data_IF_259340975246
#
_entry.id   IF_259340975246
#
_cell.length_a   1.000
_cell.length_b   1.000
_cell.length_c   1.000
_cell.angle_alpha   90.00
_cell.angle_beta   90.00
_cell.angle_gamma   90.00
#
_symmetry.space_group_name_H-M   'P 1'
#
loop_
_entity.id
_entity.type
_entity.pdbx_description
1 polymer ?
#
# COMPACT_ATOMS: atom_id res chain seq x y z
N UNK A 1 20.12 1.00 -24.68
CA UNK A 1 20.06 1.16 -22.84
C UNK A 1 18.63 0.88 -22.19
N UNK A 2 19.08 0.37 -20.85
CA UNK A 2 17.94 0.03 -20.32
C UNK A 2 17.63 0.64 -18.87
N UNK A 3 16.83 1.16 -18.41
CA UNK A 3 16.76 2.11 -17.11
C UNK A 3 15.59 0.66 -16.45
N UNK A 4 16.33 0.33 -15.56
CA UNK A 4 15.37 -0.84 -14.23
C UNK A 4 15.21 -0.11 -12.89
N UNK A 5 14.53 -0.63 -12.27
CA UNK A 5 14.58 -0.54 -10.71
C UNK A 5 15.26 -1.84 -9.80
N UNK A 6 15.60 -2.15 -9.20
CA UNK A 6 16.10 -3.67 -8.48
C UNK A 6 15.25 -4.49 -8.74
N UNK A 7 14.79 -4.77 -9.76
CA UNK A 7 14.65 -5.90 -10.42
C UNK A 7 15.03 -6.37 -11.04
N UNK A 8 16.20 -5.73 -11.45
CA UNK A 8 16.83 -6.19 -12.78
C UNK A 8 18.51 -6.63 -11.79
N UNK A 9 18.23 -6.49 -10.67
CA UNK A 9 19.76 -6.57 -9.29
C UNK A 9 19.49 -8.21 -9.28
N UNK A 10 18.62 -9.05 -9.59
CA UNK A 10 18.11 -10.18 -8.74
C UNK A 10 17.78 -11.12 -9.36
N UNK A 11 16.53 -10.73 -10.04
CA UNK A 11 15.13 -11.13 -10.70
C UNK A 11 15.23 -11.47 -12.07
N UNK A 12 15.90 -10.53 -12.82
CA UNK A 12 15.79 -11.11 -14.30
C UNK A 12 17.24 -11.02 -14.70
N UNK A 13 17.69 -12.15 -15.85
CA UNK A 13 18.98 -11.97 -16.79
C UNK A 13 18.47 -11.73 -17.93
N UNK A 14 19.62 -10.37 -18.10
CA UNK A 14 19.38 -9.76 -19.83
C UNK A 14 20.94 -10.03 -20.24
N UNK A 15 20.55 -10.21 -21.34
CA UNK A 15 21.98 -10.70 -22.45
C UNK A 15 22.38 -9.46 -22.89
N UNK A 16 23.74 -9.31 -23.12
CA UNK A 16 24.26 -8.20 -23.96
C UNK A 16 24.80 -7.18 -22.72
N UNK A 17 24.41 -7.24 -21.69
CA UNK A 17 24.80 -6.09 -20.78
C UNK A 17 26.08 -5.75 -20.40
N UNK A 18 26.77 -4.75 -21.36
CA UNK A 18 28.61 -4.85 -21.04
C UNK A 18 28.58 -3.39 -20.07
N UNK A 19 27.62 -2.53 -19.97
CA UNK A 19 27.83 -1.75 -18.92
C UNK A 19 26.70 -1.04 -17.99
N UNK A 20 26.63 -0.94 -16.96
CA UNK A 20 26.11 -0.39 -15.90
C UNK A 20 26.54 0.57 -14.86
N UNK A 21 24.97 1.58 -15.11
CA UNK A 21 25.24 2.75 -14.58
C UNK A 21 24.02 2.05 -13.65
N UNK A 22 25.03 2.62 -12.14
CA UNK A 22 24.41 2.49 -10.73
C UNK A 22 24.04 3.81 -10.03
N UNK A 23 23.28 4.07 -9.78
CA UNK A 23 22.59 5.50 -9.35
C UNK A 23 22.62 5.92 -7.62
N UNK A 24 23.35 3.80 -7.01
CA UNK A 24 23.48 4.28 -5.33
C UNK A 24 21.99 3.78 -4.79
N UNK A 25 20.72 4.14 -5.36
CA UNK A 25 19.83 4.36 -4.23
C UNK A 25 18.78 2.85 -4.60
N UNK A 26 17.97 2.74 -3.76
CA UNK A 26 16.96 1.83 -3.42
C UNK A 26 15.63 2.28 -2.70
N UNK A 27 14.67 2.33 -3.23
CA UNK A 27 13.55 2.13 -2.23
C UNK A 27 12.94 0.73 -1.70
N UNK A 28 12.97 1.39 -0.40
CA UNK A 28 12.42 0.07 0.43
C UNK A 28 11.29 0.56 1.15
N UNK A 29 10.75 -0.62 1.31
CA UNK A 29 9.87 -0.42 2.57
C UNK A 29 10.37 -0.47 3.99
N UNK A 30 9.66 0.64 4.78
CA UNK A 30 10.21 0.74 6.43
C UNK A 30 8.58 0.75 7.16
N UNK A 31 9.26 0.25 8.51
CA UNK A 31 7.96 0.36 9.20
C UNK A 31 8.58 1.18 10.52
N UNK A 32 8.24 2.18 10.82
CA UNK A 32 8.32 2.90 12.60
C UNK A 32 7.11 2.04 13.23
N UNK A 33 8.11 1.46 14.38
CA UNK A 33 6.75 0.91 15.47
C UNK A 33 6.28 2.17 16.30
N UNK A 34 6.58 3.17 16.15
CA UNK A 34 6.18 4.19 16.65
C UNK A 34 5.06 4.85 16.43
N UNK A 35 4.90 5.30 15.48
CA UNK A 35 3.60 5.88 14.91
C UNK A 35 2.77 4.84 14.30
N UNK A 36 3.55 4.00 14.25
CA UNK A 36 2.30 2.56 13.29
C UNK A 36 2.32 2.82 11.83
N UNK A 37 3.51 3.48 11.63
CA UNK A 37 3.69 3.96 10.08
C UNK A 37 4.11 2.83 9.11
N UNK A 38 4.12 2.53 8.10
CA UNK A 38 4.55 1.95 6.79
C UNK A 38 4.87 3.17 5.90
N UNK A 39 6.21 3.06 5.49
CA UNK A 39 6.62 4.23 4.55
C UNK A 39 7.10 3.68 3.55
N UNK A 40 7.75 3.84 2.45
CA UNK A 40 8.30 3.76 1.12
C UNK A 40 9.19 4.68 0.58
N UNK A 41 10.72 4.65 1.73
CA UNK A 41 11.62 5.21 1.65
C UNK A 41 12.59 5.19 0.61
N UNK A 42 13.48 6.28 0.34
CA UNK A 42 14.55 5.91 -1.06
C UNK A 42 15.95 5.72 0.14
N UNK A 43 16.63 5.52 0.01
CA UNK A 43 17.93 4.45 0.70
C UNK A 43 19.29 4.75 0.01
N UNK A 44 20.47 5.03 0.34
CA UNK A 44 21.59 3.98 0.07
C UNK A 44 21.66 2.50 -0.54
N UNK A 45 21.70 2.21 -1.49
CA UNK A 45 21.97 0.65 -1.39
C UNK A 45 23.30 0.35 -0.61
N UNK A 46 23.13 -1.08 -0.13
CA UNK A 46 23.81 -1.91 0.40
C UNK A 46 25.19 -2.47 -0.31
N UNK A 47 26.52 -2.25 0.38
CA UNK A 47 27.76 -3.27 -0.35
C UNK A 47 27.58 -4.11 -1.16
N UNK A 48 26.85 -4.72 -0.47
CA UNK A 48 26.52 -6.55 -1.30
C UNK A 48 25.73 -5.72 -2.69
N UNK A 49 24.39 -5.21 -1.97
CA UNK A 49 23.37 -4.82 -3.46
C UNK A 49 24.46 -4.10 -4.38
N UNK A 50 25.46 -3.20 -4.17
CA UNK A 50 26.22 -2.73 -5.32
C UNK A 50 27.28 -3.45 -6.38
N UNK A 51 27.70 -4.43 -5.31
CA UNK A 51 28.31 -5.76 -5.99
C UNK A 51 27.70 -6.21 -7.20
N UNK A 52 26.09 -6.69 -6.51
CA UNK A 52 25.50 -7.49 -7.22
C UNK A 52 24.87 -6.85 -9.06
N UNK A 53 25.07 -5.36 -8.28
CA UNK A 53 24.40 -4.45 -9.76
C UNK A 53 25.57 -4.78 -10.73
N UNK A 54 26.97 -4.44 -9.99
CA UNK A 54 28.23 -4.30 -10.93
C UNK A 54 28.46 -5.69 -11.71
N UNK A 55 27.53 -7.06 -10.72
CA UNK A 55 28.19 -8.53 -11.67
C UNK A 55 27.12 -8.50 -12.33
N UNK A 56 26.03 -7.16 -12.95
CA UNK A 56 25.42 -7.17 -14.16
C UNK A 56 25.87 -6.98 -15.44
N UNK A 57 27.23 -6.24 -15.17
CA UNK A 57 28.18 -5.88 -16.79
C UNK A 57 29.05 -6.94 -17.35
N UNK A 58 29.15 -8.36 -16.07
CA UNK A 58 30.44 -9.23 -16.21
C UNK A 58 29.75 -10.30 -16.63
N UNK A 59 28.23 -10.50 -17.10
CA UNK A 59 27.88 -11.70 -17.24
C UNK A 59 28.02 -12.45 -18.82
N UNK A 60 28.08 -12.21 -19.77
CA UNK A 60 28.47 -12.34 -20.87
C UNK A 60 29.87 -12.00 -21.47
N UNK A 61 30.33 -11.19 -20.91
CA UNK A 61 31.86 -10.79 -21.30
C UNK A 61 31.80 -9.80 -20.74
N UNK A 62 33.64 -9.01 -20.69
CA UNK A 62 33.87 -8.35 -19.59
C UNK A 62 33.01 -7.10 -19.70
N UNK A 63 32.96 -6.16 -18.82
CA UNK A 63 31.99 -5.16 -18.77
C UNK A 63 32.68 -3.90 -17.62
N UNK A 64 31.64 -3.01 -17.86
CA UNK A 64 32.12 -1.66 -16.74
C UNK A 64 31.10 -1.44 -16.22
N UNK A 65 31.33 -1.02 -14.76
CA UNK A 65 30.15 -0.45 -14.01
C UNK A 65 30.64 0.94 -13.60
N UNK A 66 29.44 2.09 -13.93
CA UNK A 66 29.86 3.25 -13.76
C UNK A 66 28.89 3.80 -12.50
N UNK A 67 29.35 4.43 -11.49
CA UNK A 67 28.20 4.44 -9.91
C UNK A 67 28.45 5.63 -10.12
N UNK A 68 27.01 6.86 -10.25
CA UNK A 68 26.96 8.03 -10.51
C UNK A 68 27.03 8.23 -9.30
N UNK A 69 27.08 7.84 -7.81
CA UNK A 69 26.92 8.19 -6.91
C UNK A 69 28.77 8.28 -6.22
N UNK A 70 29.38 7.97 -6.91
CA UNK A 70 31.12 7.53 -7.13
C UNK A 70 31.65 8.10 -8.04
N UNK A 71 31.06 8.60 -8.73
CA UNK A 71 31.67 10.14 -9.61
C UNK A 71 32.28 10.61 -9.27
N UNK A 72 32.73 10.99 -7.79
CA UNK A 72 33.25 12.32 -7.82
C UNK A 72 34.31 12.72 -6.30
N UNK A 73 34.18 11.67 -5.19
CA UNK A 73 35.19 10.89 -3.96
C UNK A 73 35.19 9.73 -3.78
N UNK A 74 36.53 9.23 -3.73
CA UNK A 74 37.36 8.60 -3.00
C UNK A 74 36.57 7.34 -2.36
N UNK A 75 37.23 5.83 -2.77
CA UNK A 75 36.84 4.78 -1.92
C UNK A 75 36.34 4.97 -0.20
N UNK A 76 36.78 6.27 0.40
CA UNK A 76 35.91 6.27 1.54
C UNK A 76 34.07 6.51 1.75
N UNK A 77 33.49 6.89 0.57
CA UNK A 77 32.16 7.17 0.03
C UNK A 77 31.60 5.42 0.78
N UNK A 78 32.33 4.55 -0.51
CA UNK A 78 31.50 3.10 -0.29
C UNK A 78 32.04 2.34 0.42
N UNK A 79 32.99 2.63 1.72
CA UNK A 79 33.38 2.10 2.86
C UNK A 79 32.60 2.63 3.62
N UNK A 80 31.37 3.77 4.19
CA UNK A 80 30.61 4.20 4.52
C UNK A 80 29.14 3.72 4.57
N UNK A 81 29.14 2.48 3.25
CA UNK A 81 27.88 2.01 2.70
C UNK A 81 27.62 0.38 4.16
N UNK A 82 26.31 -0.07 4.21
CA UNK A 82 26.43 -1.35 5.06
C UNK A 82 26.53 -2.23 3.86
N UNK A 83 27.01 -3.35 4.78
CA UNK A 83 27.37 -4.00 4.59
C UNK A 83 26.49 -5.14 3.66
N UNK A 84 25.33 -5.11 4.63
CA UNK A 84 24.01 -5.55 3.83
C UNK A 84 22.90 -4.68 3.73
N UNK A 85 21.96 -5.20 3.37
CA UNK A 85 20.35 -4.47 3.64
C UNK A 85 20.02 -5.04 4.34
N UNK A 86 19.52 -4.27 5.30
CA UNK A 86 18.77 -4.74 6.75
C UNK A 86 17.88 -6.14 6.16
N UNK A 87 17.19 -7.32 6.90
CA UNK A 87 16.56 -7.81 6.20
C UNK A 87 14.70 -7.58 6.26
N UNK A 88 14.05 -7.75 5.44
CA UNK A 88 12.79 -7.54 5.70
C UNK A 88 11.77 -7.76 6.85
N UNK A 89 11.93 -8.77 7.56
CA UNK A 89 11.17 -8.93 8.90
C UNK A 89 11.62 -8.05 9.66
N UNK A 90 12.33 -7.35 9.92
CA UNK A 90 13.34 -6.54 10.78
C UNK A 90 12.66 -4.50 10.17
N UNK A 91 11.99 -4.25 9.00
CA UNK A 91 11.80 -3.19 8.64
C UNK A 91 10.33 -2.82 7.95
N UNK A 92 9.23 -4.19 8.25
CA UNK A 92 7.89 -3.93 7.27
C UNK A 92 7.10 -4.55 8.37
N UNK A 93 6.13 -4.43 8.20
CA UNK A 93 4.51 -4.66 8.89
C UNK A 93 4.44 -6.24 9.04
N UNK A 94 4.50 -6.08 10.76
CA UNK A 94 4.45 -7.97 10.61
C UNK A 94 3.43 -7.82 10.80
N UNK A 95 2.26 -7.63 10.65
CA UNK A 95 0.43 -8.09 10.82
C UNK A 95 0.42 -8.85 10.08
N UNK A 96 0.70 -9.10 8.64
CA UNK A 96 0.32 -10.05 8.02
C UNK A 96 0.36 -11.07 7.97
N UNK A 97 2.42 -11.38 8.68
CA UNK A 97 2.96 -12.53 8.60
C UNK A 97 2.60 -12.93 10.04
N UNK A 98 2.29 -12.63 11.51
CA UNK A 98 1.78 -12.67 12.93
C UNK A 98 0.58 -13.51 12.25
N UNK A 99 -0.45 -13.16 11.40
CA UNK A 99 -1.61 -14.04 11.17
C UNK A 99 -1.70 -15.44 10.57
N UNK A 100 -0.62 -15.27 9.45
CA UNK A 100 -0.07 -16.01 8.46
C UNK A 100 0.39 -17.50 9.63
N UNK A 101 1.12 -17.05 10.48
CA UNK A 101 1.62 -17.53 11.89
C UNK A 101 1.03 -18.23 12.63
N UNK A 102 -0.22 -17.59 13.19
CA UNK A 102 -0.88 -18.11 14.00
C UNK A 102 -1.74 -18.68 13.11
N UNK A 103 -2.60 -19.01 11.49
CA UNK A 103 -3.25 -19.56 11.27
C UNK A 103 -2.33 -20.87 10.84
N UNK A 104 -1.21 -21.28 10.81
CA UNK A 104 -0.49 -22.49 10.85
C UNK A 104 -0.37 -23.16 12.36
N UNK A 105 -1.24 -22.17 13.22
CA UNK A 105 -1.14 -23.04 14.89
C UNK A 105 0.07 -22.74 15.80
N UNK A 106 0.81 -21.78 15.28
CA UNK A 106 1.90 -21.60 15.84
C UNK A 106 1.20 -20.17 16.70
N UNK A 107 0.66 -20.84 18.41
CA UNK A 107 0.36 -19.61 19.32
C UNK A 107 1.50 -19.02 19.85
N UNK A 108 2.49 -19.30 20.16
CA UNK A 108 3.87 -18.44 20.75
C UNK A 108 4.85 -17.83 19.37
N UNK A 109 4.23 -16.72 18.87
CA UNK A 109 5.20 -16.21 17.80
C UNK A 109 6.31 -15.82 18.39
N UNK A 110 6.54 -15.29 19.68
CA UNK A 110 7.77 -14.62 20.49
C UNK A 110 8.78 -15.47 20.51
N UNK A 111 7.95 -17.17 20.42
CA UNK A 111 9.50 -18.10 20.28
C UNK A 111 9.66 -18.53 18.97
N UNK A 112 9.30 -18.34 17.95
CA UNK A 112 9.39 -18.86 17.05
C UNK A 112 10.92 -19.06 16.20
N UNK A 113 11.50 -19.17 16.06
CA UNK A 113 12.60 -19.84 15.62
C UNK A 113 13.04 -18.61 14.17
N UNK A 114 12.74 -17.88 14.14
CA UNK A 114 13.36 -16.51 13.18
C UNK A 114 14.61 -16.74 12.82
N UNK A 115 14.92 -16.49 11.35
CA UNK A 115 16.30 -16.70 11.46
C UNK A 115 16.64 -15.27 11.38
N UNK A 116 16.11 -14.11 11.10
CA UNK A 116 16.08 -12.64 11.78
C UNK A 116 15.11 -12.29 12.32
N UNK A 117 15.50 -12.17 14.04
CA UNK A 117 13.89 -12.07 14.79
C UNK A 117 13.68 -10.33 14.96
N UNK A 118 12.34 -10.21 14.75
CA UNK A 118 11.69 -8.64 14.24
C UNK A 118 11.88 -8.18 15.76
N UNK A 119 11.67 -6.63 15.46
CA UNK A 119 11.96 -5.88 16.86
C UNK A 119 10.47 -6.09 17.65
N UNK A 120 10.81 -6.36 18.91
CA UNK A 120 9.85 -6.22 20.11
C UNK A 120 8.46 -5.44 19.77
N UNK A 121 9.09 -4.21 19.47
CA UNK A 121 7.96 -3.12 19.55
C UNK A 121 6.94 -3.28 17.68
N UNK A 122 7.78 -3.72 17.01
CA UNK A 122 6.85 -3.91 15.94
C UNK A 122 5.79 -5.03 15.78
N UNK A 123 6.65 -6.61 16.62
CA UNK A 123 5.23 -7.42 17.10
C UNK A 123 4.51 -7.28 17.53
N UNK A 124 4.38 -6.32 18.86
CA UNK A 124 3.32 -5.87 19.78
C UNK A 124 2.45 -5.21 18.84
N UNK A 125 2.89 -4.14 18.33
CA UNK A 125 2.05 -3.13 17.04
C UNK A 125 1.35 -4.41 16.08
N UNK A 126 1.45 -5.07 15.87
CA UNK A 126 1.09 -6.08 14.66
C UNK A 126 0.29 -6.97 15.42
N UNK A 127 0.09 -7.60 16.76
CA UNK A 127 -0.58 -8.28 17.42
C UNK A 127 -2.19 -7.20 18.09
N UNK A 128 -1.50 -5.75 18.16
CA UNK A 128 -2.25 -4.87 18.76
C UNK A 128 -3.22 -4.67 17.96
N UNK A 129 -2.84 -4.35 16.44
CA UNK A 129 -3.68 -4.21 14.90
C UNK A 129 -4.41 -5.39 14.67
N UNK A 130 -4.01 -6.71 14.86
CA UNK A 130 -4.88 -7.88 14.41
C UNK A 130 -6.12 -7.97 15.48
N UNK A 131 -5.96 -7.98 16.53
CA UNK A 131 -6.88 -7.71 17.84
C UNK A 131 -7.97 -6.85 17.61
N UNK A 132 -7.14 -5.44 17.34
CA UNK A 132 -8.36 -4.48 16.77
C UNK A 132 -9.07 -4.34 15.66
N UNK A 133 -8.46 -5.02 15.00
CA UNK A 133 -8.88 -5.41 13.76
C UNK A 133 -10.18 -6.94 14.22
N UNK A 134 -10.24 -7.60 14.98
CA UNK A 134 -11.21 -8.90 15.63
C UNK A 134 -10.68 -9.98 15.06
N UNK A 135 -9.09 -9.81 14.01
CA UNK A 135 -8.78 -11.02 14.18
C UNK A 135 -7.90 -12.14 15.17
N UNK A 136 -7.62 -11.51 15.95
CA UNK A 136 -7.20 -12.53 17.42
C UNK A 136 -8.19 -12.06 18.58
N UNK A 137 -8.53 -12.76 19.57
CA UNK A 137 -8.76 -12.49 20.31
C UNK A 137 -8.02 -11.83 21.86
N UNK A 138 -8.27 -11.88 22.89
CA UNK A 138 -7.69 -11.54 24.25
C UNK A 138 -6.63 -12.17 24.30
N UNK A 139 -6.51 -13.52 24.25
CA UNK A 139 -5.57 -14.58 24.67
C UNK A 139 -4.85 -14.93 23.14
N UNK A 140 -4.73 -13.41 22.23
CA UNK A 140 -4.08 -13.81 20.92
C UNK A 140 -3.97 -15.05 19.98
N UNK A 141 -5.25 -15.75 20.18
CA UNK A 141 -5.89 -16.72 19.44
C UNK A 141 -6.62 -16.11 18.47
N UNK A 142 -6.65 -16.80 16.99
CA UNK A 142 -7.16 -16.72 15.69
C UNK A 142 -8.72 -16.89 16.26
N UNK A 143 -9.08 -15.72 15.30
CA UNK A 143 -11.31 -15.82 16.15
C UNK A 143 -11.83 -16.61 14.75
N UNK A 144 -12.55 -17.18 15.39
CA UNK A 144 -13.41 -17.98 14.26
C UNK A 144 -15.01 -17.29 14.14
N UNK A 145 -15.62 -17.05 13.21
CA UNK A 145 -14.78 -17.00 11.89
C UNK A 145 -13.93 -16.22 11.63
N UNK A 146 -14.15 -15.23 11.88
CA UNK A 146 -13.22 -13.83 11.37
C UNK A 146 -12.35 -13.92 10.87
N UNK A 147 -11.00 -14.19 12.16
CA UNK A 147 -10.00 -14.08 12.24
C UNK A 147 -9.29 -15.10 11.07
N UNK A 148 -10.07 -16.35 10.94
CA UNK A 148 -9.45 -17.65 10.21
C UNK A 148 -9.86 -16.98 8.06
N UNK A 149 -10.64 -16.29 8.00
CA UNK A 149 -11.37 -15.91 7.17
C UNK A 149 -10.23 -14.40 6.18
N UNK A 150 -9.52 -13.40 7.28
CA UNK A 150 -8.58 -12.71 7.26
C UNK A 150 -7.65 -13.32 6.58
N UNK A 151 -7.23 -14.32 7.20
CA UNK A 151 -5.26 -14.79 7.16
C UNK A 151 -5.74 -15.75 6.01
N UNK A 152 -6.91 -16.27 5.53
CA UNK A 152 -7.09 -17.04 4.24
C UNK A 152 -6.67 -15.66 2.65
N UNK A 153 -7.35 -14.54 3.20
CA UNK A 153 -6.84 -13.87 1.90
C UNK A 153 -5.43 -13.59 2.01
N UNK A 154 -5.07 -13.20 0.51
CA UNK A 154 -4.16 -12.73 0.53
C UNK A 154 -3.73 -11.35 -0.06
N UNK A 155 -4.13 -10.60 1.04
CA UNK A 155 -4.06 -9.18 1.33
C UNK A 155 -3.77 -8.96 2.66
N UNK A 156 -3.69 -7.72 2.70
CA UNK A 156 -3.60 -7.05 3.68
C UNK A 156 -4.19 -7.17 5.19
N UNK A 157 -4.21 -7.44 6.21
CA UNK A 157 -5.55 -7.61 7.28
C UNK A 157 -6.36 -6.34 7.02
N UNK A 158 -6.23 -5.42 6.70
CA UNK A 158 -6.75 -4.07 7.21
C UNK A 158 -7.63 -3.96 5.77
N UNK A 159 -7.49 -4.63 4.45
CA UNK A 159 -8.16 -4.39 3.28
C UNK A 159 -8.99 -6.21 3.16
N UNK A 160 -8.58 -7.26 4.01
CA UNK A 160 -9.04 -8.54 3.97
C UNK A 160 -10.34 -8.24 5.01
N UNK A 161 -10.51 -7.75 5.63
CA UNK A 161 -11.65 -7.02 7.03
C UNK A 161 -12.51 -6.13 6.14
N UNK A 162 -12.06 -5.00 5.58
CA UNK A 162 -13.21 -4.22 4.80
C UNK A 162 -13.94 -5.03 3.67
N UNK A 163 -13.14 -5.81 3.28
CA UNK A 163 -13.96 -6.97 2.42
C UNK A 163 -14.78 -7.81 2.64
N UNK A 164 -14.83 -8.24 4.40
CA UNK A 164 -15.38 -9.33 4.86
C UNK A 164 -16.64 -8.40 5.84
N UNK A 165 -16.68 -7.19 6.11
CA UNK A 165 -17.54 -6.39 6.25
C UNK A 165 -18.65 -5.54 5.44
N UNK A 166 -17.75 -5.92 3.90
CA UNK A 166 -18.91 -5.05 2.98
C UNK A 166 -20.58 -5.69 2.74
N UNK A 167 -20.84 -6.96 3.09
CA UNK A 167 -21.70 -7.61 2.85
C UNK A 167 -22.59 -7.05 4.13
N UNK A 168 -22.18 -6.37 4.88
CA UNK A 168 -23.03 -6.32 6.43
C UNK A 168 -23.31 -4.58 5.92
N UNK A 169 -22.16 -3.64 5.29
CA UNK A 169 -22.79 -2.64 4.50
C UNK A 169 -23.52 -2.00 3.41
N UNK A 170 -23.87 -3.85 2.62
CA UNK A 170 -24.50 -3.29 1.60
C UNK A 170 -23.77 -3.27 -0.15
N UNK A 171 -22.48 -2.91 0.93
CA UNK A 171 -21.88 -2.41 -0.60
C UNK A 171 -20.63 -3.50 -0.67
N UNK A 172 -20.98 -4.64 -1.12
CA UNK A 172 -19.60 -6.11 -1.60
C UNK A 172 -18.85 -5.81 -2.74
N UNK A 173 -19.41 -5.07 -3.66
CA UNK A 173 -19.61 -5.22 -5.42
C UNK A 173 -18.66 -4.03 -5.39
N UNK A 174 -18.63 -2.99 -4.71
CA UNK A 174 -18.03 -1.77 -4.63
C UNK A 174 -16.07 -2.01 -4.13
N UNK A 175 -16.79 -2.20 -2.93
CA UNK A 175 -15.46 -2.98 -2.38
C UNK A 175 -14.66 -3.63 -2.70
N UNK A 176 -14.84 -4.76 -3.24
CA UNK A 176 -15.37 -5.87 -4.18
C UNK A 176 -13.37 -5.19 -5.05
N UNK A 177 -14.58 -4.12 -5.86
CA UNK A 177 -13.47 -3.36 -7.05
C UNK A 177 -12.66 -2.47 -6.41
N UNK A 178 -12.91 -1.81 -5.62
CA UNK A 178 -11.63 -0.67 -5.17
C UNK A 178 -10.44 -1.48 -4.37
N UNK A 179 -10.96 -3.01 -3.56
CA UNK A 179 -9.13 -3.62 -3.24
C UNK A 179 -8.69 -4.26 -4.52
N UNK A 180 -9.39 -4.60 -5.29
CA UNK A 180 -8.89 -4.83 -6.57
C UNK A 180 -8.15 -3.84 -7.08
N UNK A 181 -8.39 -2.36 -7.25
CA UNK A 181 -7.86 -1.80 -8.02
C UNK A 181 -6.50 -1.29 -6.88
N UNK A 182 -6.67 -1.30 -5.64
CA UNK A 182 -5.75 -0.89 -4.81
C UNK A 182 -4.51 -2.02 -4.75
N UNK A 183 -4.59 -2.75 -5.28
CA UNK A 183 -3.23 -3.60 -5.56
C UNK A 183 -2.44 -3.30 -6.29
N UNK A 184 -3.10 -2.23 -7.35
CA UNK A 184 -2.58 -1.96 -8.72
C UNK A 184 -1.91 -0.51 -8.61
N UNK A 185 -0.55 -0.32 -9.32
CA UNK A 185 0.41 0.77 -8.59
C UNK A 185 0.29 0.77 -10.32
N UNK A 186 0.05 2.70 -10.35
CA UNK A 186 -0.08 3.50 -11.47
C UNK A 186 -0.90 3.13 -12.25
N UNK A 187 -2.08 3.47 -11.79
CA UNK A 187 -3.47 2.94 -12.51
C UNK A 187 -3.30 4.50 -13.77
N UNK A 188 -2.87 5.26 -13.50
CA UNK A 188 -3.28 6.74 -13.78
C UNK A 188 -1.64 7.13 -14.90
N UNK A 189 -1.76 7.54 -15.91
CA UNK A 189 -0.18 7.69 -16.83
C UNK A 189 -0.62 8.81 -17.07
N UNK A 190 0.80 9.49 -16.72
CA UNK A 190 0.97 11.07 -16.78
C UNK A 190 2.77 11.39 -18.08
N UNK A 191 1.62 11.69 -19.34
CA UNK A 191 3.12 11.73 -20.12
C UNK A 191 3.36 12.99 -19.65
N UNK A 192 5.42 13.13 -19.82
CA UNK A 192 5.41 14.82 -19.87
C UNK A 192 5.24 15.49 -20.73
N UNK A 193 5.03 15.17 -22.35
CA UNK A 193 4.45 16.52 -22.81
C UNK A 193 3.00 16.37 -22.84
N UNK A 194 2.23 15.75 -22.42
CA UNK A 194 0.68 15.74 -22.04
C UNK A 194 0.01 16.12 -21.16
N UNK A 195 0.66 16.59 -20.23
CA UNK A 195 0.23 16.45 -18.01
C UNK A 195 -0.75 17.34 -18.15
N UNK A 196 -1.22 18.48 -19.11
CA UNK A 196 -2.78 19.10 -18.99
C UNK A 196 -3.72 18.48 -19.53
N UNK A 197 -3.62 17.69 -20.62
CA UNK A 197 -4.38 17.11 -21.26
C UNK A 197 -4.94 15.96 -20.20
N UNK A 198 -3.68 15.12 -19.69
CA UNK A 198 -4.15 13.44 -18.70
C UNK A 198 -4.79 14.30 -17.81
N UNK A 199 -3.85 15.27 -16.69
CA UNK A 199 -5.10 16.28 -15.94
C UNK A 199 -6.59 16.06 -15.96
N UNK A 200 -7.03 16.79 -17.27
CA UNK A 200 -8.14 17.22 -17.96
C UNK A 200 -9.39 15.93 -17.92
N UNK A 201 -8.46 14.54 -18.50
CA UNK A 201 -9.26 13.23 -18.66
C UNK A 201 -9.24 13.02 -17.40
N UNK A 202 -8.21 12.60 -16.50
CA UNK A 202 -8.49 12.24 -15.01
C UNK A 202 -9.61 12.75 -14.08
N UNK A 203 -9.80 13.96 -14.22
CA UNK A 203 -10.19 14.61 -13.60
C UNK A 203 -12.07 14.65 -13.55
N UNK A 204 -12.03 13.98 -14.64
CA UNK A 204 -13.14 13.42 -15.23
C UNK A 204 -13.98 12.26 -14.26
N UNK A 205 -13.40 11.62 -13.61
CA UNK A 205 -13.21 10.28 -12.75
C UNK A 205 -13.43 10.67 -11.79
N UNK A 206 -12.79 11.71 -11.20
CA UNK A 206 -12.30 12.08 -9.86
C UNK A 206 -13.94 12.26 -9.05
N UNK A 207 -13.96 12.30 -7.68
CA UNK A 207 -14.88 12.24 -7.09
C UNK A 207 -14.65 12.78 -5.87
N UNK A 208 -15.39 13.52 -5.27
CA UNK A 208 -15.43 14.73 -4.09
C UNK A 208 -14.80 13.90 -2.81
N UNK A 209 -15.61 12.66 -2.43
CA UNK A 209 -15.32 11.89 -1.59
C UNK A 209 -13.75 11.58 -1.35
N UNK A 210 -13.55 11.13 -2.55
CA UNK A 210 -11.53 10.89 -2.69
C UNK A 210 -11.19 9.83 -3.49
N UNK A 211 -10.25 9.34 -3.41
CA UNK A 211 -9.42 8.92 -4.85
C UNK A 211 -9.91 7.27 -3.94
N UNK A 212 -10.39 6.45 -3.37
CA UNK A 212 -11.26 4.99 -3.40
C UNK A 212 -11.65 5.17 -4.66
N UNK A 213 -13.05 5.92 -4.28
CA UNK A 213 -14.76 6.05 -5.12
C UNK A 213 -13.94 6.57 -6.54
N UNK A 214 -12.65 7.21 -6.87
CA UNK A 214 -12.09 7.62 -7.93
C UNK A 214 -11.92 6.58 -8.52
N UNK A 215 -10.92 5.45 -7.88
CA UNK A 215 -10.56 4.12 -8.80
C UNK A 215 -11.82 3.48 -8.64
N UNK A 216 -13.15 3.22 -8.28
CA UNK A 216 -13.93 2.33 -8.69
C UNK A 216 -14.69 3.21 -9.75
N UNK A 217 -15.20 4.55 -10.31
CA UNK A 217 -15.41 5.21 -11.40
C UNK A 217 -14.73 5.11 -12.30
N UNK A 218 -13.23 4.72 -12.38
CA UNK A 218 -12.30 4.42 -13.56
C UNK A 218 -12.53 3.17 -13.56
N UNK A 219 -12.45 1.94 -12.91
CA UNK A 219 -12.93 0.61 -13.05
C UNK A 219 -14.18 0.10 -13.76
N UNK A 220 -15.42 0.89 -13.31
CA UNK A 220 -16.78 0.93 -14.21
C UNK A 220 -16.42 1.43 -15.36
N UNK A 221 -16.29 2.80 -15.52
CA UNK A 221 -15.76 3.53 -17.24
C UNK A 221 -15.27 2.09 -18.03
N UNK A 222 -14.42 1.52 -17.33
CA UNK A 222 -13.22 0.38 -18.46
C UNK A 222 -14.06 -0.43 -18.86
N UNK A 223 -14.98 -1.36 -17.89
CA UNK A 223 -15.80 -2.53 -18.09
C UNK A 223 -16.96 -1.41 -18.93
N UNK A 224 -17.45 -0.51 -18.60
CA UNK A 224 -18.57 0.08 -19.31
C UNK A 224 -17.95 0.31 -21.06
N UNK A 225 -16.94 0.11 -21.45
CA UNK A 225 -16.28 0.19 -22.69
C UNK A 225 -15.55 -0.67 -23.33
N UNK A 226 -16.15 -1.84 -22.87
CA UNK A 226 -15.88 -3.21 -22.75
C UNK A 226 -14.20 -3.51 -22.98
N UNK A 227 -13.86 -2.47 -22.08
CA UNK A 227 -12.42 -3.16 -21.64
C UNK A 227 -11.21 -2.60 -22.98
N UNK A 228 -11.66 -1.52 -23.70
CA UNK A 228 -11.26 -1.79 -24.81
C UNK A 228 -9.53 -1.02 -24.37
N UNK A 229 -8.71 -1.03 -25.19
CA UNK A 229 -7.17 -0.63 -24.89
C UNK A 229 -7.30 0.58 -25.88
N UNK A 230 -7.98 0.96 -26.78
CA UNK A 230 -7.94 2.29 -27.30
C UNK A 230 -7.97 3.22 -26.42
N UNK A 231 -9.61 2.81 -25.74
CA UNK A 231 -10.26 3.72 -24.61
C UNK A 231 -9.26 4.47 -23.57
N UNK A 232 -8.85 3.39 -22.82
CA UNK A 232 -7.09 3.55 -21.80
C UNK A 232 -6.23 4.62 -22.34
N UNK A 233 -5.87 4.37 -23.68
CA UNK A 233 -4.74 5.26 -23.99
C UNK A 233 -5.35 6.83 -24.49
N UNK A 234 -6.53 7.11 -24.87
CA UNK A 234 -7.42 7.94 -24.73
C UNK A 234 -7.62 8.76 -23.34
N UNK A 235 -7.76 8.31 -22.18
CA UNK A 235 -8.38 8.40 -21.16
C UNK A 235 -6.79 8.37 -20.46
N UNK A 236 -5.58 8.52 -20.82
CA UNK A 236 -4.28 7.92 -19.69
C UNK A 236 -4.40 7.00 -18.89
N UNK A 237 -4.85 5.73 -18.92
CA UNK A 237 -4.90 5.06 -18.10
C UNK A 237 -4.35 4.19 -18.34
N UNK A 238 -3.48 3.02 -17.34
CA UNK A 238 -2.61 1.62 -17.72
C UNK A 238 -3.48 0.85 -17.73
N UNK A 239 -3.79 0.19 -19.47
CA UNK A 239 -4.28 -1.24 -19.96
C UNK A 239 -3.92 -1.74 -19.37
N UNK A 240 -2.78 -2.28 -19.17
CA UNK A 240 -2.19 -3.68 -18.64
C UNK A 240 -2.87 -3.78 -17.04
N UNK A 241 -2.39 -3.00 -16.00
CA UNK A 241 -3.03 -2.45 -14.17
C UNK A 241 -4.66 -2.76 -14.84
N UNK A 242 -5.60 -2.30 -15.31
CA UNK A 242 -6.60 -2.34 -15.27
C UNK A 242 -7.04 -3.92 -15.79
N UNK A 243 -6.65 -4.78 -16.73
CA UNK A 243 -6.96 -5.69 -16.91
C UNK A 243 -6.16 -6.83 -15.81
N UNK A 244 -4.81 -6.75 -14.92
CA UNK A 244 -4.57 -7.06 -13.77
C UNK A 244 -5.73 -6.92 -12.93
N UNK A 245 -6.11 -5.51 -12.83
CA UNK A 245 -7.24 -5.85 -11.29
C UNK A 245 -8.46 -6.68 -11.76
N UNK A 246 -8.60 -6.58 -13.26
CA UNK A 246 -9.99 -7.61 -13.53
C UNK A 246 -9.51 -8.79 -12.67
N UNK A 247 -8.88 -9.43 -13.18
CA UNK A 247 -8.20 -10.75 -12.68
C UNK A 247 -8.21 -11.31 -11.23
N UNK A 248 -7.88 -10.03 -9.92
CA UNK A 248 -7.69 -9.84 -8.98
C UNK A 248 -8.51 -9.72 -8.50
N UNK A 249 -9.90 -8.76 -9.15
CA UNK A 249 -11.06 -9.19 -8.56
C UNK A 249 -11.96 -10.28 -8.64
N UNK A 250 -11.27 -11.04 -9.65
CA UNK A 250 -12.50 -12.60 -9.66
C UNK A 250 -12.20 -13.49 -9.31
N UNK A 251 -10.40 -13.17 -8.64
CA UNK A 251 -10.08 -14.07 -7.45
C UNK A 251 -10.90 -13.88 -6.00
N UNK A 252 -10.15 -12.47 -5.96
CA UNK A 252 -11.64 -12.35 -4.63
C UNK A 252 -12.79 -12.41 -4.66
N UNK A 253 -13.40 -11.88 -5.74
CA UNK A 253 -14.87 -12.90 -5.46
C UNK A 253 -15.21 -14.23 -5.62
N UNK A 254 -14.21 -15.25 -5.79
CA UNK A 254 -14.48 -16.41 -5.53
C UNK A 254 -14.42 -16.43 -4.11
N UNK A 255 -13.60 -16.00 -2.84
CA UNK A 255 -13.43 -16.15 -1.59
C UNK A 255 -14.11 -15.46 -1.15
N UNK A 256 -15.27 -14.19 -1.78
CA UNK A 256 -15.72 -13.59 -1.15
C UNK A 256 -17.35 -14.91 -1.00
N UNK A 257 -17.66 -15.03 -2.31
CA UNK A 257 -18.66 -16.48 -1.97
C UNK A 257 -18.60 -17.48 -1.61
N UNK A 258 -17.29 -18.05 -0.90
CA UNK A 258 -16.70 -18.89 -0.33
C UNK A 258 -16.91 -18.71 1.04
N UNK A 259 -16.82 -17.56 1.52
CA UNK A 259 -17.20 -17.51 3.03
C UNK A 259 -18.54 -16.65 3.09
N UNK A 260 -19.26 -16.74 1.97
CA UNK A 260 -20.79 -16.56 1.73
C UNK A 260 -21.50 -14.95 2.68
N UNK A 261 -20.19 -14.21 1.99
CA UNK A 261 -20.46 -12.64 2.00
C UNK A 261 -21.36 -12.34 0.99
N UNK A 262 -22.70 -11.61 1.72
CA UNK A 262 -23.83 -11.04 0.68
C UNK A 262 -23.30 -10.05 -0.41
N UNK A 263 -23.72 -11.07 -1.58
CA UNK A 263 -23.38 -9.99 -3.13
C UNK A 263 -25.12 -9.16 -3.28
N UNK A 264 -24.17 -7.66 -2.54
CA UNK A 264 -25.26 -6.18 -2.58
C UNK A 264 -24.08 -5.45 -3.63
N UNK A 265 -25.22 -4.22 -3.33
CA UNK A 265 -24.66 -3.10 -4.42
C UNK A 265 -25.23 -1.70 -3.58
N UNK A 266 -24.40 -0.50 -3.37
CA UNK A 266 -25.15 0.57 -2.46
C UNK A 266 -26.03 1.27 -3.84
N UNK A 267 -26.09 0.79 -5.18
CA UNK A 267 -26.83 1.45 -5.81
C UNK A 267 -26.53 3.19 -6.32
N UNK A 268 -25.20 3.25 -5.92
CA UNK A 268 -24.30 4.61 -6.04
C UNK A 268 -24.54 5.50 -5.48
N UNK A 269 -24.68 5.13 -3.60
CA UNK A 269 -24.95 5.60 -2.89
C UNK A 269 -23.68 5.50 -2.53
N UNK A 270 -22.82 6.77 -2.38
CA UNK A 270 -21.05 6.89 -1.36
C UNK A 270 -21.13 6.29 0.19
N UNK A 271 -21.83 6.92 0.82
CA UNK A 271 -21.88 6.49 2.17
C UNK A 271 -21.50 4.85 3.15
N UNK A 272 -22.28 4.10 2.66
CA UNK A 272 -22.21 2.37 3.01
C UNK A 272 -20.54 2.02 2.45
N UNK A 273 -19.95 2.51 1.05
CA UNK A 273 -18.60 2.26 0.97
C UNK A 273 -17.89 2.76 1.90
N UNK A 274 -17.98 4.27 2.22
CA UNK A 274 -16.98 4.61 2.77
C UNK A 274 -16.74 4.64 4.12
N UNK A 275 -18.00 4.13 4.93
CA UNK A 275 -17.97 3.34 6.32
C UNK A 275 -17.44 2.27 6.26
N UNK A 276 -17.50 1.24 5.35
CA UNK A 276 -16.86 0.07 5.11
C UNK A 276 -15.51 0.16 4.77
N UNK A 277 -14.73 1.48 4.12
CA UNK A 277 -13.37 1.31 4.51
C UNK A 277 -13.21 2.28 5.79
N UNK A 278 -13.87 2.93 6.04
CA UNK A 278 -13.39 2.76 7.77
C UNK A 278 -13.23 2.09 8.23
N UNK A 279 -14.41 0.93 8.51
CA UNK A 279 -14.26 -0.44 9.13
C UNK A 279 -12.54 -0.76 8.63
N UNK A 280 -12.36 -1.32 7.83
CA UNK A 280 -10.88 -1.94 7.61
C UNK A 280 -9.59 -1.25 8.10
N UNK A 281 -9.95 0.33 7.88
CA UNK A 281 -8.82 1.09 7.80
C UNK A 281 -8.84 2.63 8.90
N UNK A 282 -9.44 2.13 9.88
CA UNK A 282 -9.74 2.96 10.76
C UNK A 282 -8.59 3.02 11.76
N UNK A 283 -7.06 2.20 11.59
CA UNK A 283 -5.98 2.61 12.16
C UNK A 283 -5.27 3.81 11.35
N UNK A 284 -5.91 3.79 10.37
CA UNK A 284 -4.81 4.75 9.31
C UNK A 284 -5.50 5.66 9.36
N UNK A 285 -6.35 6.54 10.36
CA UNK A 285 -6.66 8.00 10.00
C UNK A 285 -5.84 9.45 10.61
N UNK A 286 -6.16 10.24 10.14
CA UNK A 286 -5.48 11.50 9.90
C UNK A 286 -6.36 13.10 10.17
N UNK A 287 -6.33 13.86 10.63
CA UNK A 287 -6.91 14.78 11.34
C UNK A 287 -6.33 16.20 10.64
N UNK A 288 -6.77 17.06 10.29
CA UNK A 288 -6.71 18.60 9.88
C UNK A 288 -6.22 18.79 10.80
N UNK A 289 -5.23 19.47 10.64
CA UNK A 289 -4.46 20.59 11.97
C UNK A 289 -5.07 21.94 11.37
N UNK A 290 -5.07 23.26 12.71
CA UNK A 290 -5.04 24.48 12.38
C UNK A 290 -3.42 25.02 11.77
N UNK A 291 -2.47 24.30 11.46
CA UNK A 291 -0.82 24.37 10.65
C UNK A 291 -1.39 24.35 9.13
N UNK A 292 -2.51 23.57 8.54
CA UNK A 292 -2.59 23.37 7.29
C UNK A 292 -1.48 21.87 7.06
N UNK A 293 -1.44 21.02 7.79
CA UNK A 293 -0.78 19.74 8.13
C UNK A 293 -2.00 18.69 8.14
N UNK A 294 -2.16 17.77 8.32
CA UNK A 294 -2.57 16.78 8.99
C UNK A 294 -1.75 16.02 9.76
N UNK A 295 -2.53 15.81 10.58
CA UNK A 295 -1.62 15.10 11.86
C UNK A 295 -2.57 13.50 12.05
N UNK A 296 -1.59 12.61 12.75
CA UNK A 296 -2.35 10.95 12.90
C UNK A 296 -3.22 11.50 14.28
N UNK A 297 -4.08 10.22 14.57
CA UNK A 297 -4.72 10.53 15.78
C UNK A 297 -3.89 9.54 16.70
N UNK A 298 -3.27 8.67 16.64
CA UNK A 298 -2.54 7.98 18.01
C UNK A 298 -1.33 9.27 18.63
N UNK A 299 -0.27 9.12 17.32
CA UNK A 299 1.33 10.09 17.64
C UNK A 299 1.09 11.56 17.06
N UNK A 300 -0.07 12.09 16.87
CA UNK A 300 -0.04 13.76 16.50
C UNK A 300 1.23 13.76 14.93
N UNK A 301 1.84 12.37 14.29
CA UNK A 301 2.38 12.84 13.81
C UNK A 301 2.21 13.56 12.23
N UNK A 302 2.61 14.41 11.98
CA UNK A 302 2.97 15.54 10.38
C UNK A 302 2.53 14.47 8.70
N UNK A 303 1.99 14.57 8.46
CA UNK A 303 1.03 13.83 7.37
C UNK A 303 0.64 14.88 6.38
N UNK A 304 1.10 14.76 4.75
CA UNK A 304 0.25 15.74 3.82
C UNK A 304 -0.16 15.02 3.10
N UNK A 305 -1.23 15.57 2.27
CA UNK A 305 -1.77 14.64 1.09
C UNK A 305 -0.76 14.55 0.10
N UNK A 306 -0.81 13.69 -0.42
CA UNK A 306 0.15 13.53 -1.74
C UNK A 306 -0.58 14.21 -3.15
N UNK A 307 0.39 14.98 -3.74
CA UNK A 307 -0.14 15.91 -5.23
C UNK A 307 -1.07 14.84 -5.67
N UNK A 308 -0.85 13.72 -6.20
CA UNK A 308 -1.63 13.02 -7.02
C UNK A 308 -3.24 12.45 -6.97
N UNK A 309 -3.59 13.14 -5.39
CA UNK A 309 -4.77 12.74 -4.60
C UNK A 309 -5.21 13.56 -5.36
N UNK A 310 -7.19 13.20 -5.08
CA UNK A 310 -8.05 14.03 -5.99
C UNK A 310 -7.94 15.16 -4.74
N UNK A 311 -7.96 14.87 -3.63
CA UNK A 311 -8.43 15.90 -2.13
C UNK A 311 -6.69 16.75 -1.94
N UNK A 312 -6.22 16.56 -2.86
CA UNK A 312 -5.04 17.68 -3.07
C UNK A 312 -5.60 19.10 -3.26
N UNK A 313 -6.56 19.48 -4.36
CA UNK A 313 -6.50 20.40 -5.35
C UNK A 313 -8.03 21.31 -4.64
N UNK A 314 -8.40 20.37 -3.90
CA UNK A 314 -10.17 20.99 -3.05
C UNK A 314 -10.06 21.00 -1.83
N UNK A 315 -11.26 21.69 -0.75
CA UNK A 315 -11.46 22.15 0.18
C UNK A 315 -10.67 20.92 1.35
N UNK A 316 -9.86 21.40 1.89
CA UNK A 316 -9.32 19.98 2.70
C UNK A 316 -10.23 19.43 3.63
N UNK A 317 -10.53 17.98 3.79
CA UNK A 317 -11.49 17.42 4.29
C UNK A 317 -10.68 17.39 6.36
N UNK A 318 -11.60 17.74 6.95
CA UNK A 318 -11.56 17.46 8.12
C UNK A 318 -10.64 16.55 8.91
N UNK A 319 -11.80 15.23 8.38
CA UNK A 319 -10.59 13.93 8.81
C UNK A 319 -10.69 12.96 7.82
N UNK A 320 -9.56 12.50 7.66
CA UNK A 320 -8.85 11.31 6.41
C UNK A 320 -8.65 10.17 6.80
N UNK A 321 -9.15 8.45 5.80
CA UNK A 321 -8.36 7.41 6.18
C UNK A 321 -7.71 7.47 4.61
N UNK A 322 -6.24 7.12 4.77
CA UNK A 322 -5.28 6.76 4.01
C UNK A 322 -5.01 5.20 3.98
N UNK A 323 -4.16 4.85 2.84
CA UNK A 323 -4.08 3.59 2.22
C UNK A 323 -2.70 3.41 3.24
N UNK A 324 -1.92 3.99 1.97
CA UNK A 324 0.16 4.31 2.01
C UNK A 324 0.39 5.09 2.71
N UNK A 325 1.68 5.07 3.33
CA UNK A 325 2.29 6.87 3.67
C UNK A 325 4.22 6.66 2.79
N UNK A 326 4.26 7.84 2.11
CA UNK A 326 5.17 7.94 1.48
C UNK A 326 6.21 8.97 1.71
N UNK A 327 7.62 8.43 2.16
CA UNK A 327 8.25 9.94 2.53
C UNK A 327 9.30 10.16 1.42
N UNK A 328 9.23 11.60 0.97
CA UNK A 328 9.99 12.05 0.40
C UNK A 328 10.77 13.40 1.00
N UNK A 329 10.63 14.54 0.72
CA UNK A 329 10.77 15.49 1.79
C UNK A 329 10.28 15.71 2.75
N UNK A 330 8.58 15.46 2.65
CA UNK A 330 7.80 15.01 4.16
C UNK A 330 6.84 13.66 3.76
N UNK A 331 6.21 13.65 4.51
CA UNK A 331 5.50 12.14 4.66
C UNK A 331 4.04 12.95 4.00
N UNK A 332 3.95 11.66 3.05
CA UNK A 332 2.72 11.89 1.99
C UNK A 332 1.89 11.19 2.40
N UNK A 333 0.60 11.15 2.74
CA UNK A 333 -0.58 10.16 2.56
C UNK A 333 -0.89 9.64 1.06
N UNK A 334 -1.22 8.61 0.78
CA UNK A 334 -1.55 8.49 -0.47
C UNK A 334 -3.23 7.58 -0.51
N UNK A 335 -3.63 7.39 -1.39
CA UNK A 335 -5.40 7.10 -1.80
C UNK A 335 -6.31 7.35 -0.66
N UNK A 336 -6.62 8.38 -0.48
CA UNK A 336 -7.30 9.23 0.54
C UNK A 336 -8.30 9.01 0.02
N UNK A 337 -9.23 9.04 1.30
CA UNK A 337 -10.58 9.10 1.22
C UNK A 337 -11.12 10.36 2.72
N UNK A 338 -12.20 11.12 2.35
CA UNK A 338 -12.72 12.33 3.37
C UNK A 338 -13.61 10.78 4.18
N UNK A 339 -13.82 11.32 5.40
CA UNK A 339 -14.37 10.83 6.41
C UNK A 339 -14.92 11.31 7.63
N UNK A 340 -15.87 10.90 8.20
CA UNK A 340 -16.51 12.13 9.34
C UNK A 340 -15.62 11.18 10.40
N UNK A 341 -15.57 12.21 11.77
CA UNK A 341 -15.08 11.63 13.03
C UNK A 341 -16.20 10.75 13.90
N UNK A 342 -17.94 10.95 13.28
CA UNK A 342 -18.72 10.12 14.34
C UNK A 342 -18.20 8.44 13.59
N UNK A 343 -18.16 8.36 12.42
CA UNK A 343 -17.49 6.62 11.84
C UNK A 343 -16.66 6.17 12.32
N UNK A 344 -15.55 7.06 13.10
CA UNK A 344 -14.55 6.19 13.68
C UNK A 344 -14.42 5.75 15.10
N UNK A 345 -16.11 6.64 15.46
CA UNK A 345 -16.18 5.75 16.94
C UNK A 345 -17.03 5.46 17.03
N UNK A 346 -18.31 4.93 16.01
CA UNK A 346 -19.44 4.04 16.02
C UNK A 346 -18.74 3.15 15.35
N UNK A 347 -17.60 2.69 14.74
CA UNK A 347 -16.53 1.63 13.67
C UNK A 347 -15.95 0.89 14.33
N UNK A 348 -15.05 1.29 14.98
CA UNK A 348 -14.81 1.05 16.25
C UNK A 348 -14.50 1.93 17.77
N UNK A 349 -14.82 1.43 18.60
CA UNK A 349 -15.19 1.98 20.02
C UNK A 349 -14.11 1.25 20.78
N UNK A 350 -13.70 0.67 20.26
CA UNK A 350 -12.11 -0.25 21.22
C UNK A 350 -11.39 0.77 21.08
N UNK A 351 -11.29 1.17 19.73
CA UNK A 351 -9.56 1.79 19.29
C UNK A 351 -9.95 3.17 19.39
N UNK A 352 -11.06 3.49 19.57
CA UNK A 352 -11.33 5.07 19.64
C UNK A 352 -12.23 5.01 20.81
N UNK A 353 -11.77 6.59 21.26
CA UNK A 353 -12.61 6.75 23.28
C UNK A 353 -12.33 8.46 22.97
N UNK A 354 -13.69 8.79 23.10
CA UNK A 354 -13.94 10.31 23.27
C UNK A 354 -12.92 11.00 24.45
N UNK A 355 -12.15 11.44 24.62
CA UNK A 355 -11.19 11.83 25.62
C UNK A 355 -11.93 13.03 26.00
N UNK A 356 -12.38 12.53 27.30
CA UNK A 356 -13.07 13.44 28.83
C UNK A 356 -12.12 14.84 28.54
#
# INVERSE_FOLDING_TARGET
>A
VIVATNIAETSITVHGIAFVIDCGFVKLRAYNPKPAIECLVVVPVSKASANQRAGRAGRDRSGECYNSNLTCREEEDFEKLPKSTVPEMQRSNLAPVVLQLKALGIDNVLRFPFLSPPPAQSMVQALELLYALGGLDMHCRLTEPLGMRIAEFPLNPMFAKMLLESGNFGCSQEILTIAAMMQIQNIFVIPPNQKAQAARQHRKFAVEEGDHLTMLNVYEAFVKHSKSSQWCQEHFLNYKGLVRASVVREQLKKLLVRFKVPKKSSEGDPDPVLRCIVSGFFANAAKFHSTGAYRTIRDDHELHIHPTSVLYAEKPPRWVVYNEVIQTAKYYMRDVTAVESAWLLELAPHFYQQGT
#
